data_IF_905275346129
#
_entry.id   IF_905275346129
#
_cell.length_a   1.000
_cell.length_b   1.000
_cell.length_c   1.000
_cell.angle_alpha   90.00
_cell.angle_beta   90.00
_cell.angle_gamma   90.00
#
_symmetry.space_group_name_H-M   'P 1'
#
loop_
_entity.id
_entity.type
_entity.pdbx_description
1 polymer ?
#
# COMPACT_ATOMS: atom_id res chain seq x y z
N UNK A 1 -6.40 -101.80 6.29
CA UNK A 1 -5.08 -102.28 6.41
C UNK A 1 -4.28 -101.34 5.32
N UNK A 2 -2.60 -101.03 5.52
CA UNK A 2 -1.85 -99.60 5.53
C UNK A 2 -0.86 -100.66 3.85
N UNK A 3 -1.05 -99.30 3.33
CA UNK A 3 0.47 -98.90 2.44
C UNK A 3 0.99 -99.43 1.17
N UNK A 4 0.72 -98.48 0.09
CA UNK A 4 2.00 -98.66 -0.63
C UNK A 4 1.78 -98.01 -2.23
N UNK A 5 2.33 -96.20 -1.89
CA UNK A 5 3.23 -95.75 -2.51
C UNK A 5 3.89 -97.11 -4.25
N UNK A 6 4.32 -96.50 -5.08
CA UNK A 6 5.16 -95.91 -6.24
C UNK A 6 4.52 -95.95 -7.70
N UNK A 7 5.64 -94.94 -8.33
CA UNK A 7 5.77 -94.75 -9.41
C UNK A 7 5.43 -93.29 -9.92
N UNK A 8 6.04 -92.24 -10.66
CA UNK A 8 7.27 -91.88 -10.79
C UNK A 8 7.62 -90.98 -11.89
N UNK A 9 8.35 -89.93 -11.36
CA UNK A 9 9.85 -89.32 -12.11
C UNK A 9 8.54 -88.39 -13.42
N UNK A 10 9.91 -87.46 -13.38
CA UNK A 10 10.05 -86.37 -14.42
C UNK A 10 9.37 -84.60 -14.28
N UNK A 11 10.07 -83.44 -13.92
CA UNK A 11 11.42 -82.75 -13.97
C UNK A 11 11.32 -81.48 -13.44
N UNK A 12 12.92 -81.48 -12.65
CA UNK A 12 13.40 -80.09 -12.15
C UNK A 12 13.96 -79.46 -13.34
N UNK A 13 13.38 -78.35 -13.98
CA UNK A 13 14.10 -77.60 -14.62
C UNK A 13 14.01 -76.20 -13.81
N UNK A 14 14.52 -75.56 -13.20
CA UNK A 14 15.41 -74.54 -12.55
C UNK A 14 15.83 -73.70 -13.94
N UNK A 15 15.51 -72.71 -14.57
CA UNK A 15 15.84 -71.64 -15.88
C UNK A 15 16.25 -70.23 -14.63
N UNK A 16 17.16 -70.13 -14.76
CA UNK A 16 17.49 -68.37 -14.81
C UNK A 16 16.82 -67.60 -15.73
N UNK A 17 16.19 -66.67 -15.32
CA UNK A 17 15.95 -65.83 -16.08
C UNK A 17 17.07 -64.45 -15.92
N UNK A 18 17.45 -64.28 -17.02
CA UNK A 18 18.57 -62.72 -17.07
C UNK A 18 17.11 -61.58 -16.28
N UNK A 19 18.03 -61.01 -15.47
CA UNK A 19 17.74 -59.61 -14.81
C UNK A 19 17.38 -58.85 -16.06
N UNK A 20 16.63 -58.63 -17.11
CA UNK A 20 16.04 -57.47 -18.32
C UNK A 20 16.12 -56.43 -17.40
N UNK A 21 17.19 -55.46 -17.02
CA UNK A 21 17.27 -54.16 -16.96
C UNK A 21 16.26 -53.93 -18.13
N UNK A 22 14.96 -53.43 -17.89
CA UNK A 22 14.42 -52.60 -18.79
C UNK A 22 15.27 -50.93 -18.68
N UNK A 23 15.88 -50.67 -19.85
CA UNK A 23 15.87 -49.13 -20.49
C UNK A 23 14.64 -48.45 -20.39
N UNK A 24 14.43 -47.42 -19.98
CA UNK A 24 12.94 -46.99 -19.76
C UNK A 24 13.41 -46.22 -21.43
N UNK A 25 12.86 -46.41 -22.76
CA UNK A 25 13.20 -45.08 -24.30
C UNK A 25 12.90 -44.01 -23.54
N UNK A 26 13.92 -42.97 -23.44
CA UNK A 26 13.68 -41.41 -23.51
C UNK A 26 12.93 -41.09 -24.72
N UNK A 27 11.24 -41.17 -24.19
CA UNK A 27 10.55 -40.76 -25.17
C UNK A 27 10.33 -39.27 -24.81
N UNK A 28 9.71 -38.53 -26.08
CA UNK A 28 9.84 -36.83 -26.08
C UNK A 28 8.61 -36.99 -25.13
N UNK A 29 7.53 -37.65 -24.69
CA UNK A 29 6.19 -37.66 -23.68
C UNK A 29 6.84 -37.38 -22.27
N UNK A 30 7.79 -37.72 -21.77
CA UNK A 30 8.03 -37.75 -20.07
C UNK A 30 8.34 -36.02 -19.98
N UNK A 31 8.82 -35.72 -21.19
CA UNK A 31 9.53 -33.97 -20.90
C UNK A 31 8.44 -32.73 -21.24
N UNK A 32 6.85 -33.07 -21.45
CA UNK A 32 5.94 -31.91 -21.11
C UNK A 32 5.50 -32.62 -19.75
N UNK A 33 5.80 -33.63 -19.18
CA UNK A 33 5.91 -34.11 -18.11
C UNK A 33 6.32 -33.11 -17.00
N UNK A 34 7.58 -33.25 -16.87
CA UNK A 34 8.17 -32.08 -15.84
C UNK A 34 8.17 -30.82 -16.19
N UNK A 35 8.06 -30.49 -17.61
CA UNK A 35 7.03 -28.63 -17.53
C UNK A 35 5.86 -28.61 -17.25
N UNK A 36 5.10 -29.52 -17.20
CA UNK A 36 3.50 -29.17 -16.85
C UNK A 36 3.17 -29.78 -15.29
N UNK A 37 4.71 -30.58 -14.44
CA UNK A 37 4.29 -30.13 -13.21
C UNK A 37 5.04 -29.48 -12.80
N UNK A 38 6.61 -29.09 -13.61
CA UNK A 38 6.84 -27.65 -13.00
C UNK A 38 5.46 -26.26 -13.11
N UNK A 39 5.26 -26.22 -14.10
CA UNK A 39 3.71 -25.41 -14.33
C UNK A 39 2.84 -25.60 -13.26
N UNK A 40 2.28 -27.08 -12.55
CA UNK A 40 1.54 -27.33 -11.88
C UNK A 40 1.98 -26.99 -10.56
N UNK A 41 3.11 -27.24 -10.03
CA UNK A 41 3.67 -26.85 -8.75
C UNK A 41 3.74 -25.06 -8.77
N UNK A 42 3.91 -24.56 -10.30
CA UNK A 42 4.00 -22.98 -10.08
C UNK A 42 2.70 -22.16 -9.56
N UNK A 43 0.91 -22.61 -10.02
CA UNK A 43 0.14 -22.66 -10.10
C UNK A 43 -0.33 -22.97 -8.83
N UNK A 44 0.26 -23.65 -8.01
CA UNK A 44 0.01 -23.87 -6.86
C UNK A 44 0.89 -23.21 -5.53
N UNK A 45 1.55 -22.24 -6.57
CA UNK A 45 2.58 -21.26 -5.64
C UNK A 45 3.60 -22.56 -4.75
N UNK A 46 4.23 -23.70 -5.11
CA UNK A 46 5.29 -24.24 -4.92
C UNK A 46 6.24 -24.05 -5.54
N UNK A 47 7.08 -22.47 -5.58
CA UNK A 47 7.52 -21.80 -6.04
C UNK A 47 8.97 -22.38 -5.92
N UNK A 48 10.00 -23.31 -5.09
CA UNK A 48 10.62 -24.15 -4.53
C UNK A 48 11.15 -25.00 -5.01
N UNK A 49 9.97 -26.09 -5.43
CA UNK A 49 9.97 -27.09 -6.19
C UNK A 49 9.84 -27.18 -7.67
N UNK A 50 8.80 -25.93 -8.03
CA UNK A 50 9.00 -25.91 -9.65
C UNK A 50 10.55 -24.73 -10.10
N UNK A 51 10.78 -24.05 -9.42
CA UNK A 51 12.36 -23.79 -9.42
C UNK A 51 13.05 -25.20 -9.83
N UNK A 52 13.11 -26.02 -9.25
CA UNK A 52 13.91 -26.80 -9.40
C UNK A 52 13.56 -27.97 -10.82
N UNK A 53 12.55 -28.14 -10.83
CA UNK A 53 11.79 -28.73 -12.06
C UNK A 53 12.36 -27.82 -13.45
N UNK A 54 11.97 -26.43 -13.17
CA UNK A 54 12.44 -25.75 -14.40
C UNK A 54 13.59 -25.60 -14.30
N UNK A 55 14.52 -26.03 -13.98
CA UNK A 55 16.09 -25.78 -13.62
C UNK A 55 16.76 -27.22 -14.07
N UNK A 56 15.91 -28.19 -14.24
CA UNK A 56 15.55 -29.74 -14.38
C UNK A 56 15.81 -29.85 -15.93
N UNK A 57 14.19 -29.33 -16.62
CA UNK A 57 14.08 -29.06 -17.58
C UNK A 57 14.72 -27.60 -19.10
N UNK A 58 15.31 -27.10 -18.11
CA UNK A 58 16.18 -26.04 -18.80
C UNK A 58 17.45 -26.86 -19.00
N UNK A 59 17.98 -27.71 -18.33
CA UNK A 59 19.60 -28.66 -18.33
C UNK A 59 19.28 -29.74 -19.57
N UNK A 60 18.42 -30.49 -19.19
CA UNK A 60 18.81 -31.78 -19.52
C UNK A 60 18.80 -32.29 -20.69
N UNK A 61 17.76 -31.43 -21.86
CA UNK A 61 17.32 -31.51 -23.13
C UNK A 61 17.85 -31.47 -24.84
N UNK A 62 18.32 -32.43 -25.29
CA UNK A 62 18.76 -32.78 -27.17
C UNK A 62 18.03 -31.78 -27.67
N UNK A 63 16.55 -31.73 -27.78
CA UNK A 63 15.67 -31.48 -28.71
C UNK A 63 15.06 -30.42 -28.36
N UNK A 64 15.42 -28.95 -27.90
CA UNK A 64 14.69 -27.97 -27.28
C UNK A 64 13.56 -27.33 -28.25
N UNK A 65 12.06 -27.08 -27.75
CA UNK A 65 11.39 -26.12 -28.58
C UNK A 65 11.76 -25.12 -27.78
N UNK A 66 12.68 -23.95 -28.47
CA UNK A 66 12.86 -22.81 -28.35
C UNK A 66 11.89 -21.78 -27.81
N UNK A 67 10.43 -22.04 -27.63
CA UNK A 67 9.88 -21.52 -27.13
C UNK A 67 9.11 -22.15 -25.89
N UNK A 68 9.28 -23.72 -25.20
CA UNK A 68 9.01 -23.87 -24.37
C UNK A 68 10.09 -23.95 -22.86
N UNK A 69 11.78 -23.65 -23.95
CA UNK A 69 12.45 -22.81 -23.14
C UNK A 69 12.64 -21.82 -22.46
N UNK A 70 11.76 -20.91 -23.40
CA UNK A 70 11.81 -19.46 -22.95
C UNK A 70 10.69 -19.15 -22.32
N UNK A 71 9.60 -19.93 -22.13
CA UNK A 71 8.48 -20.22 -21.04
C UNK A 71 8.77 -20.73 -19.48
N UNK A 72 9.98 -21.89 -19.52
CA UNK A 72 10.61 -21.96 -18.70
C UNK A 72 11.33 -21.58 -17.84
N UNK A 73 12.37 -20.52 -18.30
CA UNK A 73 13.10 -19.18 -18.15
C UNK A 73 12.18 -18.53 -17.42
N UNK A 74 11.26 -18.01 -17.99
CA UNK A 74 10.49 -16.67 -17.51
C UNK A 74 9.72 -17.78 -16.41
N UNK A 75 9.27 -18.68 -15.75
CA UNK A 75 8.33 -18.78 -15.03
C UNK A 75 9.61 -19.41 -13.15
N UNK A 76 10.51 -20.28 -13.84
CA UNK A 76 11.67 -19.80 -12.95
C UNK A 76 12.19 -18.58 -12.84
N UNK A 77 12.35 -17.53 -13.32
CA UNK A 77 12.84 -16.23 -12.70
C UNK A 77 11.44 -15.46 -11.73
N UNK A 78 10.41 -15.90 -12.59
CA UNK A 78 8.81 -15.38 -11.52
C UNK A 78 9.14 -16.37 -10.36
N UNK A 79 9.30 -17.25 -10.28
CA UNK A 79 9.11 -18.19 -9.01
C UNK A 79 10.36 -17.28 -8.17
N UNK A 80 11.78 -17.22 -8.72
CA UNK A 80 12.45 -16.58 -7.86
C UNK A 80 12.39 -15.15 -7.71
N UNK A 81 11.71 -14.64 -7.98
CA UNK A 81 10.84 -12.84 -7.65
C UNK A 81 9.93 -13.40 -6.30
N UNK A 82 9.14 -14.27 -6.74
CA UNK A 82 7.57 -14.45 -5.70
C UNK A 82 8.62 -14.47 -4.10
N UNK A 83 9.65 -15.38 -4.56
CA UNK A 83 10.03 -15.90 -3.19
C UNK A 83 11.42 -15.00 -2.63
N UNK A 84 11.66 -13.69 -3.43
CA UNK A 84 12.41 -12.75 -2.90
C UNK A 84 13.51 -13.58 -2.92
N UNK A 85 14.05 -14.27 -3.70
CA UNK A 85 15.67 -14.84 -4.09
C UNK A 85 16.62 -13.60 -4.44
N UNK A 86 18.16 -13.89 -3.67
CA UNK A 86 18.64 -12.96 -4.53
C UNK A 86 19.02 -12.84 -6.01
N UNK A 87 18.97 -13.89 -6.60
CA UNK A 87 18.90 -14.26 -7.37
C UNK A 87 17.90 -13.56 -9.14
N UNK A 88 17.32 -13.68 -8.42
CA UNK A 88 15.57 -13.31 -9.21
C UNK A 88 15.68 -12.34 -9.95
N UNK A 89 16.12 -11.12 -9.64
CA UNK A 89 16.30 -9.92 -10.73
C UNK A 89 16.87 -10.57 -11.42
N UNK A 90 18.66 -10.95 -11.55
CA UNK A 90 18.99 -11.54 -12.12
C UNK A 90 18.90 -12.73 -13.26
N UNK A 91 17.79 -13.53 -12.74
CA UNK A 91 17.22 -14.45 -13.95
C UNK A 91 16.05 -14.06 -14.82
N UNK A 92 15.72 -13.07 -14.04
CA UNK A 92 14.16 -12.52 -14.77
C UNK A 92 14.94 -11.51 -16.16
N UNK A 93 15.94 -10.27 -15.93
CA UNK A 93 16.75 -9.91 -16.82
C UNK A 93 17.52 -10.71 -17.71
N UNK A 94 18.01 -11.50 -17.36
CA UNK A 94 18.99 -12.69 -18.00
C UNK A 94 17.49 -13.24 -19.13
N UNK A 95 16.26 -13.46 -18.70
CA UNK A 95 15.55 -14.32 -19.52
C UNK A 95 14.72 -13.15 -20.38
N UNK A 96 14.42 -11.56 -20.31
CA UNK A 96 14.42 -10.38 -20.70
C UNK A 96 15.60 -10.00 -22.06
N UNK A 97 16.88 -10.47 -21.82
CA UNK A 97 17.87 -9.86 -22.73
C UNK A 97 18.37 -11.34 -23.64
N UNK A 98 17.55 -12.79 -23.43
CA UNK A 98 17.87 -13.61 -24.54
C UNK A 98 16.67 -14.11 -25.14
N UNK A 99 15.47 -13.57 -24.74
CA UNK A 99 13.92 -14.01 -25.32
C UNK A 99 13.54 -12.74 -25.66
N UNK A 100 14.04 -11.52 -26.19
CA UNK A 100 13.35 -9.75 -26.58
C UNK A 100 12.31 -10.35 -27.33
N UNK A 101 11.79 -11.37 -27.87
CA UNK A 101 10.67 -11.42 -28.97
C UNK A 101 9.34 -12.07 -28.11
N UNK A 102 9.70 -12.63 -26.56
CA UNK A 102 9.00 -13.18 -26.16
C UNK A 102 7.89 -12.35 -25.63
N UNK A 103 6.15 -13.09 -25.84
CA UNK A 103 5.05 -12.59 -25.43
C UNK A 103 4.93 -12.26 -23.93
N UNK A 104 6.40 -12.74 -22.84
CA UNK A 104 6.17 -12.93 -21.73
C UNK A 104 6.98 -11.02 -21.59
N UNK A 105 7.22 -10.43 -22.64
CA UNK A 105 8.50 -9.61 -21.71
C UNK A 105 7.84 -8.32 -20.83
N UNK A 106 6.43 -8.15 -21.51
CA UNK A 106 5.53 -6.93 -20.81
C UNK A 106 5.39 -7.41 -19.22
N UNK A 107 4.84 -8.61 -19.18
CA UNK A 107 4.63 -9.65 -18.04
C UNK A 107 5.75 -9.30 -16.94
N UNK A 108 7.29 -9.55 -17.61
CA UNK A 108 8.91 -9.54 -16.80
C UNK A 108 9.14 -8.02 -16.30
N UNK A 109 8.59 -7.18 -17.01
CA UNK A 109 8.93 -5.45 -16.64
C UNK A 109 8.06 -5.29 -15.09
N UNK A 110 6.50 -5.59 -15.74
CA UNK A 110 5.13 -5.60 -14.33
C UNK A 110 5.97 -6.51 -13.12
N UNK A 111 6.19 -7.84 -13.37
CA UNK A 111 6.93 -8.11 -12.22
C UNK A 111 8.06 -7.87 -11.56
N UNK A 112 9.24 -7.35 -12.02
CA UNK A 112 10.19 -6.69 -11.74
C UNK A 112 9.69 -5.55 -10.65
N UNK A 113 9.25 -4.76 -11.46
CA UNK A 113 8.29 -3.67 -11.29
C UNK A 113 7.93 -4.03 -9.58
N UNK A 114 7.17 -5.19 -9.71
CA UNK A 114 6.47 -5.27 -8.25
C UNK A 114 7.02 -5.55 -7.35
N UNK A 115 8.47 -6.41 -7.67
CA UNK A 115 9.42 -7.31 -6.71
C UNK A 115 10.27 -5.76 -6.41
N UNK A 116 10.22 -4.87 -6.58
CA UNK A 116 10.97 -3.67 -6.19
C UNK A 116 10.20 -2.78 -5.69
N UNK A 117 8.57 -2.54 -6.14
CA UNK A 117 7.80 -2.01 -4.90
C UNK A 117 7.89 -2.87 -3.45
N UNK A 118 7.79 -3.53 -3.40
CA UNK A 118 7.51 -4.97 -1.94
C UNK A 118 8.69 -4.62 -1.59
N UNK A 119 9.90 -4.63 -2.09
CA UNK A 119 11.50 -4.43 -1.62
C UNK A 119 11.22 -3.13 -0.81
N UNK A 120 10.27 -1.75 -1.25
CA UNK A 120 10.50 -0.75 -0.97
C UNK A 120 11.66 0.58 -1.78
N UNK A 121 12.51 -1.04 -2.93
CA UNK A 121 13.24 0.48 -3.67
C UNK A 121 12.12 0.57 -5.06
N UNK A 122 11.69 2.08 -4.70
CA UNK A 122 10.66 2.64 -5.41
C UNK A 122 11.46 2.99 -6.81
N UNK A 123 13.12 3.31 -6.61
CA UNK A 123 13.47 3.83 -7.87
C UNK A 123 13.86 2.72 -8.67
N UNK A 124 14.19 1.59 -8.31
CA UNK A 124 14.01 0.56 -9.50
C UNK A 124 12.68 0.62 -9.65
N UNK A 125 11.37 0.21 -8.76
CA UNK A 125 10.15 -0.13 -9.22
C UNK A 125 9.88 0.82 -10.28
N UNK A 126 9.88 1.73 -10.06
CA UNK A 126 9.39 3.05 -11.51
C UNK A 126 10.16 2.68 -12.74
N UNK A 127 11.88 2.47 -12.21
CA UNK A 127 12.61 2.20 -13.91
C UNK A 127 11.52 0.84 -14.73
N UNK A 128 11.25 -0.03 -13.98
CA UNK A 128 10.84 -1.07 -14.80
C UNK A 128 8.88 -0.87 -15.12
N UNK A 129 8.58 -0.48 -14.34
CA UNK A 129 7.12 -0.27 -14.35
C UNK A 129 7.09 0.97 -15.72
N UNK A 130 8.29 1.54 -16.25
CA UNK A 130 8.02 3.04 -17.00
C UNK A 130 8.37 2.22 -18.77
N UNK A 131 8.61 0.77 -18.42
CA UNK A 131 9.18 0.19 -19.54
C UNK A 131 7.74 -0.98 -19.67
N UNK A 132 6.55 -0.80 -19.26
CA UNK A 132 5.33 -1.96 -19.04
C UNK A 132 4.53 -1.32 -20.19
N UNK A 133 4.11 -2.05 -21.31
CA UNK A 133 3.22 -1.43 -22.20
C UNK A 133 1.27 -2.21 -21.24
N UNK A 134 1.06 -0.49 -20.64
CA UNK A 134 -0.10 -0.53 -20.32
C UNK A 134 -1.53 -1.15 -21.25
N UNK A 135 -1.39 -1.10 -22.26
CA UNK A 135 -2.37 -1.13 -23.49
C UNK A 135 -2.21 -2.72 -23.46
N UNK A 136 -1.26 -3.84 -23.08
CA UNK A 136 -1.60 -4.83 -22.81
C UNK A 136 -2.16 -5.70 -21.78
N UNK A 137 -2.07 -4.66 -20.80
CA UNK A 137 -2.47 -5.58 -19.72
C UNK A 137 -3.93 -5.59 -19.55
N UNK A 138 -4.84 -6.73 -18.93
CA UNK A 138 -5.39 -6.72 -18.12
C UNK A 138 -5.90 -5.93 -17.11
N UNK A 139 -7.59 -5.69 -17.21
CA UNK A 139 -7.85 -4.73 -16.24
C UNK A 139 -7.49 -4.76 -14.76
N UNK A 140 -7.55 -6.07 -14.41
CA UNK A 140 -7.07 -6.47 -12.66
C UNK A 140 -5.69 -5.97 -12.49
N UNK A 141 -4.56 -6.24 -13.47
CA UNK A 141 -3.00 -6.01 -13.72
C UNK A 141 -3.07 -4.47 -13.74
N UNK A 142 -4.23 -3.55 -14.74
CA UNK A 142 -4.05 -2.31 -15.34
C UNK A 142 -3.93 -1.52 -13.88
N UNK A 143 -4.83 -2.04 -12.95
CA UNK A 143 -5.31 -1.37 -11.66
C UNK A 143 -3.97 -1.53 -10.52
N UNK A 144 -3.37 -2.96 -10.89
CA UNK A 144 -2.35 -2.66 -9.45
C UNK A 144 -0.93 -2.13 -10.26
N UNK A 145 -1.26 -1.64 -11.35
CA UNK A 145 0.16 -1.08 -12.50
C UNK A 145 -0.35 0.21 -12.17
N UNK A 146 -0.81 1.05 -12.11
CA UNK A 146 -1.25 2.39 -11.90
C UNK A 146 -1.16 2.69 -10.39
N UNK A 147 -1.33 1.43 -9.89
CA UNK A 147 -2.19 1.89 -7.92
C UNK A 147 -0.13 1.70 -8.07
N UNK A 148 0.71 0.56 -7.99
CA UNK A 148 1.88 0.66 -6.99
C UNK A 148 2.84 1.38 -8.13
N UNK A 149 2.52 1.91 -9.53
CA UNK A 149 3.86 2.83 -9.97
C UNK A 149 3.39 4.67 -9.13
N UNK A 150 2.08 4.51 -9.18
CA UNK A 150 1.67 5.89 -8.73
C UNK A 150 2.40 5.86 -6.87
N UNK A 151 2.18 4.74 -6.69
CA UNK A 151 2.86 4.86 -5.22
C UNK A 151 3.99 4.73 -4.78
N UNK A 152 4.77 4.74 -6.19
CA UNK A 152 6.10 4.42 -5.48
C UNK A 152 7.06 6.08 -6.34
N UNK A 153 6.02 6.32 -7.32
CA UNK A 153 6.48 7.60 -7.78
C UNK A 153 6.15 8.61 -6.02
N UNK A 154 5.35 8.86 -5.74
CA UNK A 154 4.54 9.17 -4.49
C UNK A 154 5.53 9.42 -3.37
N UNK A 155 6.26 8.30 -3.34
CA UNK A 155 7.30 7.75 -2.11
C UNK A 155 8.42 8.61 -2.85
N UNK A 156 8.67 8.53 -3.78
CA UNK A 156 9.91 9.50 -4.54
C UNK A 156 9.36 10.86 -4.82
N UNK A 157 8.64 11.75 -3.96
CA UNK A 157 8.35 13.00 -4.54
C UNK A 157 7.46 13.20 -5.77
N UNK A 158 7.65 12.72 -6.86
CA UNK A 158 7.39 12.98 -8.11
C UNK A 158 5.40 12.83 -7.78
N UNK A 159 5.23 14.21 -7.48
CA UNK A 159 3.53 14.00 -7.01
C UNK A 159 2.76 14.39 -8.30
N UNK A 160 3.78 15.06 -9.57
CA UNK A 160 2.63 15.44 -10.64
C UNK A 160 2.72 14.11 -11.60
N UNK A 161 3.37 13.43 -11.27
CA UNK A 161 3.28 11.55 -12.25
C UNK A 161 2.36 11.09 -10.97
N UNK A 162 2.40 10.62 -9.84
CA UNK A 162 1.70 10.03 -9.05
C UNK A 162 0.05 10.23 -9.29
N UNK A 163 -0.28 11.37 -8.81
CA UNK A 163 -1.27 12.47 -9.36
C UNK A 163 -2.01 12.03 -10.48
N UNK A 164 -1.01 12.08 -11.55
CA UNK A 164 -1.69 11.08 -12.77
C UNK A 164 -2.13 9.39 -12.88
N UNK A 165 -1.34 8.65 -12.19
CA UNK A 165 -1.28 7.39 -11.78
C UNK A 165 -2.58 7.03 -11.08
N UNK A 166 -2.64 7.92 -9.90
CA UNK A 166 -4.30 7.82 -9.01
C UNK A 166 -5.40 8.18 -10.09
N UNK A 167 -5.14 9.21 -10.80
CA UNK A 167 -6.60 9.18 -11.72
C UNK A 167 -7.46 8.63 -12.39
N UNK A 168 -6.66 7.74 -13.07
CA UNK A 168 -6.45 6.61 -14.08
C UNK A 168 -7.28 5.23 -13.26
N UNK A 169 -7.13 4.97 -11.65
CA UNK A 169 -8.31 4.12 -11.16
C UNK A 169 -8.34 4.50 -10.27
N UNK A 170 -8.61 6.02 -9.43
CA UNK A 170 -9.66 6.63 -8.41
C UNK A 170 -10.93 6.12 -8.47
N UNK A 171 -11.69 6.33 -10.04
CA UNK A 171 -13.08 6.35 -10.44
C UNK A 171 -13.49 4.63 -11.04
N UNK A 172 -12.51 3.74 -11.18
CA UNK A 172 -12.80 2.79 -11.31
C UNK A 172 -13.40 1.62 -10.36
N UNK A 173 -14.07 0.46 -10.06
CA UNK A 173 -14.20 -0.50 -9.17
C UNK A 173 -13.13 -1.28 -8.95
N UNK A 174 -12.41 -1.16 -7.44
CA UNK A 174 -11.32 -2.07 -7.80
C UNK A 174 -10.74 -2.28 -6.10
N UNK A 175 -10.04 -2.97 -6.39
CA UNK A 175 -9.17 -3.41 -4.59
C UNK A 175 -8.23 -2.09 -4.50
N UNK A 176 -7.39 -1.36 -5.42
CA UNK A 176 -6.71 -0.15 -5.16
C UNK A 176 -7.48 1.08 -5.09
N UNK A 177 -8.80 1.63 -5.47
CA UNK A 177 -9.72 2.86 -5.34
C UNK A 177 -9.21 2.98 -3.68
N UNK A 178 -10.27 2.81 -3.20
CA UNK A 178 -10.15 3.56 -1.67
C UNK A 178 -8.68 3.90 -1.70
N UNK A 179 -7.26 3.10 -1.53
CA UNK A 179 -6.29 3.42 -1.20
C UNK A 179 -5.53 4.75 -2.73
N UNK A 180 -6.19 4.83 -3.88
CA UNK A 180 -6.03 5.79 -4.80
C UNK A 180 -6.75 7.22 -4.39
N UNK A 181 -7.71 7.23 -3.84
CA UNK A 181 -8.64 7.99 -3.58
C UNK A 181 -7.80 8.98 -2.41
N UNK A 182 -7.24 8.04 -1.44
CA UNK A 182 -6.68 8.68 -0.35
C UNK A 182 -5.42 9.57 -0.58
N UNK A 183 -4.43 8.45 -1.57
CA UNK A 183 -3.48 9.36 -1.72
C UNK A 183 -3.51 10.62 -2.43
N UNK A 184 -4.25 10.38 -3.54
CA UNK A 184 -4.70 11.83 -4.26
C UNK A 184 -5.27 12.42 -3.69
N UNK A 185 -6.08 12.46 -2.93
CA UNK A 185 -6.95 13.70 -2.08
C UNK A 185 -5.40 14.44 -1.00
N UNK A 186 -4.49 13.18 -0.63
CA UNK A 186 -3.42 13.59 0.22
C UNK A 186 -2.78 14.46 -0.95
N UNK A 187 -2.63 14.81 -1.72
CA UNK A 187 -1.78 15.36 -2.61
C UNK A 187 -2.34 16.76 -3.15
N UNK A 188 -3.62 16.37 -3.31
CA UNK A 188 -4.56 17.54 -4.09
C UNK A 188 -4.64 18.44 -2.25
N UNK A 189 -4.63 17.80 -1.45
CA UNK A 189 -4.40 18.39 0.17
C UNK A 189 -2.88 19.56 0.66
N UNK A 190 -2.71 18.74 -0.04
CA UNK A 190 -0.89 19.70 0.31
C UNK A 190 -0.66 20.39 -0.75
N UNK A 191 -1.15 20.18 -2.43
CA UNK A 191 -1.52 21.41 -2.78
C UNK A 191 -2.24 22.29 -2.51
N UNK A 192 -3.09 22.39 -2.04
CA UNK A 192 -4.02 23.33 -1.15
C UNK A 192 -5.43 23.54 -2.16
N UNK A 193 -5.42 22.29 -2.86
CA UNK A 193 -6.91 22.04 -3.47
C UNK A 193 -7.70 21.38 -3.00
N UNK A 194 -8.08 22.33 -1.73
CA UNK A 194 -9.04 21.89 -0.56
C UNK A 194 -10.47 21.01 -1.10
N UNK A 195 -10.95 21.79 -2.24
CA UNK A 195 -12.73 21.04 -2.65
C UNK A 195 -12.22 19.56 -3.01
N UNK A 196 -10.97 19.31 -3.93
CA UNK A 196 -10.83 18.10 -4.36
C UNK A 196 -10.39 17.18 -3.14
N UNK A 197 -9.19 17.90 -2.62
CA UNK A 197 -9.68 17.14 -1.35
C UNK A 197 -10.75 16.04 -0.98
N UNK A 198 -11.41 17.33 0.11
CA UNK A 198 -12.65 17.12 0.53
C UNK A 198 -13.63 15.89 -0.15
N UNK A 199 -13.79 16.23 -1.79
CA UNK A 199 -14.69 15.29 -2.07
C UNK A 199 -13.94 13.92 -1.88
N UNK A 200 -12.77 13.68 -2.05
CA UNK A 200 -11.91 12.24 -2.39
C UNK A 200 -11.88 12.25 -0.54
N UNK A 201 -12.10 12.55 0.29
CA UNK A 201 -12.12 12.14 1.65
C UNK A 201 -12.96 11.72 2.07
N UNK A 202 -14.42 12.50 1.29
CA UNK A 202 -15.80 12.45 1.79
C UNK A 202 -16.18 11.15 1.46
N UNK A 203 -15.46 10.68 0.05
CA UNK A 203 -15.84 8.89 -0.22
C UNK A 203 -15.20 7.67 0.52
N UNK A 204 -14.03 8.44 1.12
CA UNK A 204 -13.50 7.45 2.14
C UNK A 204 -14.15 7.16 3.84
N UNK A 205 -15.13 8.35 4.08
CA UNK A 205 -15.67 8.10 5.46
C UNK A 205 -15.70 6.96 5.67
N UNK A 206 -16.65 5.58 5.26
CA UNK A 206 -17.16 4.84 5.49
C UNK A 206 -16.37 3.44 5.30
N UNK A 207 -14.82 4.10 4.56
CA UNK A 207 -13.79 2.90 4.13
C UNK A 207 -13.23 2.47 5.46
N UNK A 208 -12.77 0.71 5.35
CA UNK A 208 -12.70 0.02 6.38
C UNK A 208 -11.13 0.37 7.18
N UNK A 209 -10.30 0.71 5.82
CA UNK A 209 -9.00 1.38 6.01
C UNK A 209 -8.81 2.87 6.56
N UNK A 210 -9.23 3.66 5.57
CA UNK A 210 -8.91 5.02 5.82
C UNK A 210 -10.31 5.84 6.53
N UNK A 211 -11.52 5.36 6.67
CA UNK A 211 -12.33 5.80 7.03
C UNK A 211 -12.29 6.90 8.82
N UNK A 212 -11.38 6.12 9.43
CA UNK A 212 -10.98 6.21 11.23
C UNK A 212 -9.77 7.28 10.96
N UNK A 213 -9.41 7.57 9.34
CA UNK A 213 -8.24 8.66 9.08
C UNK A 213 -8.69 9.53 8.45
N UNK A 214 -9.52 9.88 7.54
CA UNK A 214 -9.88 10.87 6.60
C UNK A 214 -10.73 11.48 7.20
N UNK A 215 -11.52 11.76 8.58
CA UNK A 215 -12.00 12.73 9.19
C UNK A 215 -10.97 13.81 9.97
N UNK A 216 -10.01 13.38 10.29
CA UNK A 216 -8.90 14.39 10.54
C UNK A 216 -8.98 15.53 9.14
N UNK A 217 -8.45 15.15 8.54
CA UNK A 217 -8.23 15.86 7.02
C UNK A 217 -9.29 16.95 6.73
N UNK A 218 -11.00 16.15 7.03
CA UNK A 218 -12.14 16.58 6.75
C UNK A 218 -11.88 18.29 7.90
N UNK A 219 -11.91 17.33 8.63
CA UNK A 219 -11.71 18.48 10.09
C UNK A 219 -10.94 19.80 9.91
N UNK A 220 -9.44 19.44 9.36
CA UNK A 220 -8.19 20.15 8.99
C UNK A 220 -8.91 21.41 7.72
N UNK A 221 -9.59 20.62 6.55
CA UNK A 221 -9.97 21.44 5.84
C UNK A 221 -11.29 22.36 6.12
N UNK A 222 -12.55 22.09 6.86
CA UNK A 222 -13.32 22.98 7.17
C UNK A 222 -12.84 24.17 8.56
N UNK A 223 -11.37 23.99 8.91
CA UNK A 223 -10.94 24.89 9.92
C UNK A 223 -10.43 25.75 8.93
N UNK A 224 -9.65 26.02 7.26
CA UNK A 224 -8.75 26.71 6.74
C UNK A 224 -10.11 27.39 5.78
N UNK A 225 -11.31 26.56 5.87
CA UNK A 225 -12.42 27.27 5.42
C UNK A 225 -13.23 28.52 6.12
N UNK A 226 -13.02 28.09 7.38
CA UNK A 226 -13.70 29.06 8.70
C UNK A 226 -15.09 28.51 8.72
N UNK A 227 -15.55 26.82 8.14
CA UNK A 227 -16.86 26.32 8.50
C UNK A 227 -16.57 26.00 10.11
N UNK A 228 -16.70 26.95 10.94
CA UNK A 228 -17.04 26.47 12.24
C UNK A 228 -18.25 25.52 12.64
N UNK A 229 -19.36 25.69 12.02
CA UNK A 229 -20.58 24.40 11.93
C UNK A 229 -20.36 23.15 11.34
N UNK A 230 -19.60 22.81 10.78
CA UNK A 230 -19.29 21.47 9.99
C UNK A 230 -17.38 21.30 11.02
N UNK A 231 -16.87 22.00 11.82
CA UNK A 231 -16.36 21.16 12.81
C UNK A 231 -16.97 21.15 13.66
N UNK A 232 -17.98 21.82 14.63
CA UNK A 232 -18.39 21.49 15.91
C UNK A 232 -19.16 20.10 15.66
N UNK A 233 -19.91 19.95 14.25
CA UNK A 233 -20.48 18.63 14.20
C UNK A 233 -19.35 17.59 14.14
N UNK A 234 -18.26 17.60 13.50
CA UNK A 234 -17.35 16.16 13.31
C UNK A 234 -16.45 16.37 14.85
N UNK A 235 -15.93 17.02 14.59
CA UNK A 235 -14.74 17.39 15.55
C UNK A 235 -14.65 16.96 16.69
N UNK A 236 -15.95 17.09 17.59
CA UNK A 236 -15.96 16.21 19.08
C UNK A 236 -16.24 15.13 19.08
N UNK A 237 -16.78 14.31 17.91
CA UNK A 237 -16.99 12.55 18.16
C UNK A 237 -15.48 12.20 18.11
N UNK A 238 -14.17 12.66 17.40
CA UNK A 238 -13.24 12.50 16.67
C UNK A 238 -12.05 12.41 18.09
N UNK A 239 -12.43 13.02 18.89
CA UNK A 239 -11.78 12.85 20.12
C UNK A 239 -11.77 11.44 21.00
N UNK A 240 -12.81 11.33 21.08
CA UNK A 240 -12.93 9.76 21.38
C UNK A 240 -11.88 8.71 20.52
N UNK A 241 -11.90 8.73 19.43
CA UNK A 241 -10.79 8.11 18.79
C UNK A 241 -9.61 8.31 18.44
N UNK A 242 -9.11 10.05 19.12
CA UNK A 242 -7.95 10.73 18.66
C UNK A 242 -6.70 10.08 19.27
N UNK A 243 -5.83 9.75 19.12
CA UNK A 243 -4.74 9.64 20.10
C UNK A 243 -4.30 10.88 20.38
N UNK A 244 -3.24 11.07 21.42
CA UNK A 244 -2.99 12.33 22.46
C UNK A 244 -2.49 13.44 21.21
N UNK A 245 -1.52 13.24 20.16
CA UNK A 245 -1.24 14.14 19.67
C UNK A 245 -2.41 14.75 18.54
N UNK A 246 -3.34 14.10 18.03
CA UNK A 246 -4.51 14.81 17.06
C UNK A 246 -5.07 15.27 18.43
N UNK A 247 -5.72 15.15 19.47
CA UNK A 247 -6.64 15.74 20.47
C UNK A 247 -6.23 16.64 20.50
N UNK A 248 -4.88 17.11 21.02
CA UNK A 248 -4.20 18.74 20.90
C UNK A 248 -4.84 19.39 19.62
N UNK A 249 -5.01 19.32 18.49
CA UNK A 249 -5.20 19.99 17.10
C UNK A 249 -6.71 20.26 17.55
N UNK A 250 -7.39 19.15 17.40
CA UNK A 250 -9.09 18.93 17.29
C UNK A 250 -9.49 19.86 18.82
N UNK A 251 -9.02 19.83 19.92
CA UNK A 251 -8.99 21.04 21.12
C UNK A 251 -8.82 22.35 20.46
N UNK A 252 -7.89 22.50 19.68
CA UNK A 252 -7.91 24.23 18.85
C UNK A 252 -9.12 24.11 18.13
N UNK A 253 -8.95 23.23 17.05
CA UNK A 253 -10.26 23.49 15.98
C UNK A 253 -11.59 23.66 16.85
N UNK A 254 -11.52 22.88 17.92
CA UNK A 254 -13.50 22.97 18.35
C UNK A 254 -13.43 24.53 19.60
N UNK A 255 -12.47 24.26 19.94
CA UNK A 255 -12.26 26.10 20.54
C UNK A 255 -12.35 27.07 19.96
N UNK A 256 -11.53 26.99 19.18
CA UNK A 256 -11.76 28.06 18.03
C UNK A 256 -13.00 28.30 17.37
N UNK A 257 -13.53 27.32 17.07
CA UNK A 257 -14.98 27.20 16.51
C UNK A 257 -15.98 27.91 17.20
N UNK A 258 -16.15 27.61 18.98
CA UNK A 258 -17.35 27.78 19.30
C UNK A 258 -16.57 29.29 19.95
N UNK A 259 -15.56 30.03 19.89
CA UNK A 259 -15.02 31.40 20.00
C UNK A 259 -15.32 32.22 19.35
N UNK A 260 -15.62 31.74 17.27
CA UNK A 260 -15.93 32.54 16.47
C UNK A 260 -17.35 33.08 17.00
N UNK A 261 -17.82 31.93 17.04
CA UNK A 261 -19.46 31.73 17.32
C UNK A 261 -19.89 32.58 18.28
N UNK A 262 -18.92 33.36 19.22
CA UNK A 262 -19.32 33.91 20.52
C UNK A 262 -19.92 32.86 21.51
N UNK A 263 -19.86 31.97 21.63
CA UNK A 263 -19.96 30.98 22.11
C UNK A 263 -18.59 30.67 23.43
N UNK A 264 -18.75 31.53 24.14
CA UNK A 264 -17.48 31.59 25.07
C UNK A 264 -17.11 30.40 26.05
N UNK A 265 -18.35 30.23 26.86
CA UNK A 265 -17.84 29.37 27.87
C UNK A 265 -18.05 28.13 27.31
N UNK A 266 -18.20 27.79 26.56
CA UNK A 266 -18.42 26.10 25.72
C UNK A 266 -16.94 26.26 25.08
N UNK A 267 -16.62 27.35 24.65
CA UNK A 267 -15.29 27.35 23.82
C UNK A 267 -14.12 27.30 25.00
N UNK A 268 -14.06 27.72 26.15
CA UNK A 268 -13.35 27.88 27.03
C UNK A 268 -12.36 26.39 27.58
N UNK A 269 -12.95 25.57 28.46
CA UNK A 269 -12.63 24.01 28.06
C UNK A 269 -11.73 23.45 26.98
N UNK A 270 -12.01 23.44 25.59
CA UNK A 270 -11.29 23.28 25.36
C UNK A 270 -9.68 23.89 24.61
N UNK A 271 -9.63 25.12 24.79
CA UNK A 271 -8.77 26.56 24.69
C UNK A 271 -7.99 26.11 25.77
N UNK A 272 -8.64 25.53 27.17
CA UNK A 272 -7.97 25.14 28.14
C UNK A 272 -6.62 23.75 27.49
N UNK A 273 -7.29 22.98 27.33
CA UNK A 273 -7.03 21.94 27.44
C UNK A 273 -6.24 21.80 26.07
N UNK A 274 -6.47 22.71 24.42
CA UNK A 274 -5.28 22.99 23.73
C UNK A 274 -3.70 23.57 24.45
N UNK A 275 -4.07 24.97 25.20
CA UNK A 275 -2.87 25.37 25.85
C UNK A 275 -2.15 24.84 26.83
N UNK A 276 -2.92 23.76 27.40
CA UNK A 276 -1.65 22.82 28.60
C UNK A 276 -1.25 21.62 27.80
N UNK A 277 -1.95 21.13 26.39
CA UNK A 277 -1.45 20.17 25.91
C UNK A 277 -0.25 21.09 24.53
N UNK A 278 -0.04 22.11 24.23
CA UNK A 278 1.27 22.33 23.40
C UNK A 278 1.82 23.33 24.45
N UNK A 279 3.62 23.04 24.03
CA UNK A 279 4.45 24.16 24.80
C UNK A 279 4.41 25.37 23.37
N UNK A 280 3.44 25.57 22.14
CA UNK A 280 3.92 26.33 21.42
C UNK A 280 2.25 26.83 21.54
N UNK A 281 1.96 28.31 22.19
CA UNK A 281 0.62 28.89 22.25
C UNK A 281 1.02 30.45 21.81
N UNK A 282 0.78 30.32 20.82
CA UNK A 282 0.65 31.70 20.12
C UNK A 282 0.05 32.89 21.00
N UNK A 283 0.59 34.20 20.26
CA UNK A 283 -0.30 35.16 21.40
C UNK A 283 -1.75 35.19 20.82
N UNK A 284 -1.98 35.00 19.65
CA UNK A 284 -3.32 34.86 19.42
C UNK A 284 -4.39 33.63 20.30
N UNK A 285 -3.77 32.84 20.07
CA UNK A 285 -4.20 31.73 20.96
C UNK A 285 -4.38 32.11 22.68
N UNK A 286 -3.43 32.63 22.86
CA UNK A 286 -3.62 32.68 24.16
C UNK A 286 -4.39 34.33 24.78
N UNK A 287 -4.18 35.15 23.77
CA UNK A 287 -5.48 35.91 23.66
C UNK A 287 -7.13 35.56 23.54
N UNK A 288 -7.19 34.51 22.85
CA UNK A 288 -8.67 33.86 22.72
C UNK A 288 -9.04 33.49 23.74
N UNK A 289 -8.10 32.57 24.60
CA UNK A 289 -8.12 32.12 26.08
C UNK A 289 -8.62 33.32 26.86
N UNK A 290 -7.54 33.99 27.11
CA UNK A 290 -7.90 35.49 27.85
C UNK A 290 -8.98 36.15 28.01
N UNK A 291 -9.54 36.31 26.76
CA UNK A 291 -10.71 36.70 26.29
C UNK A 291 -11.79 35.96 26.49
N UNK A 292 -11.99 34.56 26.53
CA UNK A 292 -13.02 33.77 27.24
C UNK A 292 -13.15 33.51 28.67
N UNK A 293 -11.61 33.72 29.13
CA UNK A 293 -12.07 33.99 30.76
C UNK A 293 -12.54 35.34 31.40
N UNK A 294 -12.61 36.60 30.05
CA UNK A 294 -13.07 37.66 30.43
C UNK A 294 -14.74 37.51 30.71
N UNK A 295 -15.08 37.27 29.43
CA UNK A 295 -16.29 36.60 28.76
C UNK A 295 -17.24 35.82 29.91
N UNK A 296 -16.56 34.59 30.75
CA UNK A 296 -16.80 33.92 31.67
C UNK A 296 -16.92 34.24 33.00
N UNK A 297 -16.40 35.22 33.17
CA UNK A 297 -16.27 36.00 34.48
C UNK A 297 -14.67 35.96 35.52
N UNK A 298 -14.46 35.00 34.96
CA UNK A 298 -12.91 34.59 35.32
C UNK A 298 -11.68 35.56 35.33
N UNK A 299 -11.95 36.72 35.86
CA UNK A 299 -11.23 38.12 35.76
C UNK A 299 -9.87 37.61 35.86
N UNK A 300 -9.22 36.85 37.37
CA UNK A 300 -7.88 36.86 37.59
C UNK A 300 -6.93 36.13 36.90
N UNK A 301 -7.59 35.08 36.19
CA UNK A 301 -7.09 34.19 34.96
C UNK A 301 -6.97 35.37 33.14
N UNK A 302 -8.38 35.87 32.81
CA UNK A 302 -7.91 37.26 32.27
C UNK A 302 -6.64 37.59 32.24
N UNK A 303 -6.77 38.40 33.16
CA UNK A 303 -5.69 39.18 33.53
C UNK A 303 -4.31 38.83 33.11
N UNK A 304 -4.16 37.64 33.69
CA UNK A 304 -2.60 36.99 34.09
C UNK A 304 -2.38 36.26 32.50
N UNK A 305 -3.36 36.07 31.97
CA UNK A 305 -3.17 35.46 30.38
C UNK A 305 -2.70 36.56 29.51
N UNK A 306 -3.63 37.55 29.60
CA UNK A 306 -3.31 39.26 28.51
C UNK A 306 -2.78 39.58 28.83
N UNK A 307 -1.99 39.71 29.81
CA UNK A 307 -0.93 40.77 30.06
C UNK A 307 0.36 40.04 29.95
N UNK A 308 0.26 39.29 29.91
CA UNK A 308 1.38 37.88 29.44
C UNK A 308 1.90 38.13 28.30
N UNK A 309 0.67 38.52 27.15
CA UNK A 309 0.72 38.99 25.89
C UNK A 309 0.67 40.32 25.39
N UNK A 310 0.55 41.27 26.07
CA UNK A 310 -0.06 43.05 25.99
C UNK A 310 1.08 43.71 25.50
N UNK A 311 2.47 42.83 25.88
CA UNK A 311 3.76 44.48 25.71
C UNK A 311 4.34 44.63 24.74
N UNK A 312 3.76 44.61 23.42
CA UNK A 312 4.22 44.64 21.92
C UNK A 312 3.12 46.20 21.70
N UNK A 313 4.08 46.76 20.71
CA UNK A 313 2.84 47.90 19.74
C UNK A 313 2.15 47.25 18.70
N UNK A 314 1.18 46.46 18.66
CA UNK A 314 0.51 46.03 17.86
C UNK A 314 -1.25 46.03 17.91
N UNK A 315 -1.60 45.78 16.98
CA UNK A 315 -3.10 45.72 17.01
C UNK A 315 -3.94 44.97 18.02
N UNK A 316 -2.86 43.32 18.35
CA UNK A 316 -3.23 42.56 19.32
C UNK A 316 -2.80 43.13 20.45
N UNK A 317 -2.03 44.33 20.91
CA UNK A 317 -1.48 44.42 22.25
C UNK A 317 -2.82 45.34 22.29
N UNK A 318 -3.28 46.81 21.48
CA UNK A 318 -4.49 47.43 21.37
C UNK A 318 -5.75 46.62 22.18
N UNK A 319 -5.98 45.64 21.47
CA UNK A 319 -7.66 44.76 21.85
C UNK A 319 -7.48 44.63 22.99
N UNK A 320 -6.00 43.65 23.41
CA UNK A 320 -5.64 43.82 25.11
C UNK A 320 -5.88 44.79 25.62
N UNK A 321 -5.88 45.90 25.57
CA UNK A 321 -5.35 46.84 26.29
C UNK A 321 -6.87 47.52 26.61
N UNK A 322 -7.39 47.15 25.81
CA UNK A 322 -9.26 47.68 25.40
C UNK A 322 -10.31 46.48 26.53
N UNK A 323 -9.55 45.80 26.80
CA UNK A 323 -10.20 44.09 27.45
C UNK A 323 -9.87 44.70 29.07
N UNK A 324 -8.82 44.86 29.44
CA UNK A 324 -8.10 44.79 30.65
C UNK A 324 -8.86 45.98 31.35
#
# INVERSE_FOLDING_TARGET
MNRKRFFLIFSIVLLLVPAVRSQSPFTVKDLGSEYLRAMELYNKEKYPAAIKLFDSYIKNEPNKDLISVSEAEYYRAASSLNLFNPDGEYRMVTFIRRHPESPRINDSYMALGNYFYQNKNYRKAVSYYEKVNRQELDPEKLAEYFFRNGYSLYMRGNKPKALLMFSEIKDIDTEYTPPAIYYFSQIAYEDKNYLTAMDGFNRLKDDETFGSIVPFYIVQILYLQKDYDGILQIAPELLNSAGKERSVELYRFIGDAYFNKGNYKEALPYLEKFSAGTKISGREDKYQLGFCYYKTGDTDKAISTLLSIGSKSDELSQNIWYVL
#
